data_IF_666865278748
#
_entry.id   IF_666865278748
#
_cell.length_a   1.000
_cell.length_b   1.000
_cell.length_c   1.000
_cell.angle_alpha   90.00
_cell.angle_beta   90.00
_cell.angle_gamma   90.00
#
_symmetry.space_group_name_H-M   'P 1'
#
loop_
_entity.id
_entity.type
_entity.pdbx_description
1 polymer ?
#
# COMPACT_ATOMS: atom_id res chain seq x y z
N UNK A 1 6.55 -14.54 4.69
CA UNK A 1 7.49 -13.77 5.55
C UNK A 1 6.38 -12.87 6.05
N UNK A 2 6.42 -11.46 6.19
CA UNK A 2 5.84 -10.74 7.04
C UNK A 2 4.90 -10.76 7.48
N UNK A 3 3.79 -11.50 6.89
CA UNK A 3 2.44 -12.26 7.53
C UNK A 3 2.47 -12.79 8.84
N UNK A 4 4.00 -13.47 8.73
CA UNK A 4 4.33 -14.94 9.82
C UNK A 4 4.88 -13.81 10.95
N UNK A 5 5.80 -12.67 10.98
CA UNK A 5 6.18 -12.03 12.03
C UNK A 5 5.19 -11.43 12.32
N UNK A 6 4.43 -10.21 11.59
CA UNK A 6 3.06 -9.99 12.47
C UNK A 6 2.36 -10.84 12.97
N UNK A 7 2.12 -11.90 13.12
CA UNK A 7 1.23 -13.03 13.93
C UNK A 7 2.36 -12.97 14.94
N UNK A 8 3.56 -13.64 14.75
CA UNK A 8 4.30 -13.96 15.99
C UNK A 8 4.28 -12.37 17.31
N UNK A 9 4.73 -11.78 16.90
CA UNK A 9 4.56 -9.96 17.13
C UNK A 9 3.59 -9.98 18.33
N UNK A 10 2.24 -10.79 18.11
CA UNK A 10 0.94 -10.65 18.54
C UNK A 10 1.26 -12.19 20.38
N UNK A 11 1.86 -12.82 19.78
CA UNK A 11 2.14 -13.29 21.49
C UNK A 11 2.61 -12.89 22.28
N UNK A 12 2.24 -13.07 23.23
CA UNK A 12 2.08 -12.48 24.54
C UNK A 12 3.46 -11.59 25.34
N UNK A 13 4.53 -12.76 25.10
CA UNK A 13 5.97 -12.17 25.74
C UNK A 13 6.34 -11.35 24.03
N UNK A 14 6.43 -11.39 22.91
CA UNK A 14 6.73 -10.65 22.16
C UNK A 14 6.16 -9.00 22.36
N UNK A 15 4.90 -9.21 22.48
CA UNK A 15 3.69 -8.41 22.50
C UNK A 15 4.26 -7.51 23.41
N UNK A 16 4.51 -7.63 25.05
CA UNK A 16 4.89 -7.36 25.96
C UNK A 16 6.11 -6.93 25.97
N UNK A 17 7.07 -7.32 24.80
CA UNK A 17 8.52 -7.22 24.96
C UNK A 17 8.41 -5.41 23.83
N UNK A 18 7.52 -5.56 22.76
CA UNK A 18 7.22 -4.92 21.68
C UNK A 18 6.81 -3.70 22.35
N UNK A 19 5.90 -3.57 23.08
CA UNK A 19 5.08 -2.26 24.12
C UNK A 19 6.41 -1.75 25.00
N UNK A 20 7.06 -1.89 25.69
CA UNK A 20 8.21 -1.40 26.08
C UNK A 20 9.20 -0.55 25.71
N UNK A 21 8.86 -0.43 23.88
CA UNK A 21 9.32 0.43 22.88
C UNK A 21 8.76 1.42 22.02
N UNK A 22 7.08 0.78 21.61
CA UNK A 22 6.02 1.41 21.28
C UNK A 22 4.79 1.20 21.82
N UNK A 23 3.97 2.06 21.08
CA UNK A 23 2.38 1.89 21.84
C UNK A 23 1.82 1.21 20.53
N UNK A 24 2.60 0.99 19.05
CA UNK A 24 1.67 0.74 18.11
C UNK A 24 1.60 -0.90 17.93
N UNK A 25 1.02 -0.86 18.18
CA UNK A 25 0.45 -2.77 17.75
C UNK A 25 0.94 -3.47 16.50
N UNK A 26 1.37 -4.31 16.65
CA UNK A 26 1.39 -5.39 15.19
C UNK A 26 -0.28 -5.43 14.65
N UNK A 27 -0.75 -5.53 13.42
CA UNK A 27 -1.49 -5.61 12.42
C UNK A 27 -1.34 -7.04 11.61
N UNK A 28 -2.11 -7.87 11.38
CA UNK A 28 -2.05 -9.35 10.66
C UNK A 28 -3.33 -8.57 9.11
N UNK A 29 -3.07 -8.85 7.81
CA UNK A 29 -3.42 -8.90 7.15
C UNK A 29 -5.32 -10.09 7.32
N UNK A 30 -5.75 -9.64 6.24
CA UNK A 30 -7.33 -10.28 6.48
C UNK A 30 -7.42 -10.76 5.04
N UNK A 31 -7.55 -11.97 4.73
CA UNK A 31 -7.75 -12.75 3.68
C UNK A 31 -9.03 -12.08 2.44
N UNK A 32 -10.29 -11.81 3.55
CA UNK A 32 -11.26 -11.32 3.36
C UNK A 32 -11.70 -10.01 2.84
N UNK A 33 -10.52 -9.18 3.25
CA UNK A 33 -10.51 -7.63 3.33
C UNK A 33 -9.80 -7.18 2.36
N UNK A 34 -9.66 -6.25 1.45
CA UNK A 34 -9.21 -6.07 0.51
C UNK A 34 -7.89 -4.98 0.90
N UNK A 35 -8.08 -3.85 1.95
CA UNK A 35 -6.88 -2.75 2.14
C UNK A 35 -6.35 -3.80 3.05
N UNK A 36 -6.12 -4.88 3.73
CA UNK A 36 -5.85 -4.67 4.97
C UNK A 36 -3.98 -5.54 5.24
N UNK A 37 -3.99 -6.16 3.78
CA UNK A 37 -2.52 -6.32 3.78
C UNK A 37 -1.54 -5.10 3.63
N UNK A 38 -2.15 -3.96 2.48
CA UNK A 38 -1.37 -2.57 2.50
C UNK A 38 -1.01 -2.06 4.12
N UNK A 39 -2.65 -2.11 4.86
CA UNK A 39 -2.72 -1.15 6.03
C UNK A 39 -1.08 -2.50 7.22
N UNK A 40 -0.89 -3.44 6.93
CA UNK A 40 -0.52 -4.65 8.22
C UNK A 40 1.19 -3.80 6.77
N UNK A 41 1.69 -3.83 6.20
CA UNK A 41 2.98 -3.64 5.36
C UNK A 41 3.28 -2.01 6.09
N UNK A 42 2.30 -1.16 6.29
CA UNK A 42 2.48 0.33 6.20
C UNK A 42 2.66 0.32 7.79
N UNK A 43 1.56 -0.68 8.74
CA UNK A 43 2.26 -0.68 10.07
C UNK A 43 3.35 -2.11 10.64
N UNK A 44 3.97 -2.14 9.81
CA UNK A 44 5.35 -2.69 9.59
C UNK A 44 6.52 -1.71 9.25
N UNK A 45 5.97 -0.73 8.56
CA UNK A 45 7.03 -0.07 8.25
C UNK A 45 7.23 1.23 9.39
N UNK A 46 6.01 1.20 10.58
CA UNK A 46 6.21 2.44 11.34
C UNK A 46 6.72 1.63 12.37
N UNK A 47 6.52 -0.01 12.59
CA UNK A 47 7.27 0.12 13.78
C UNK A 47 8.56 -0.96 13.49
N UNK A 48 8.97 -1.07 12.41
CA UNK A 48 10.27 -1.94 12.51
C UNK A 48 11.67 -1.59 13.19
N UNK A 49 11.90 -0.73 13.60
CA UNK A 49 12.69 -0.54 14.59
C UNK A 49 12.73 -0.78 15.51
N UNK A 50 11.56 -0.20 16.00
CA UNK A 50 10.98 -1.44 17.75
C UNK A 50 10.94 -2.71 17.18
N UNK A 51 10.58 -3.59 16.35
CA UNK A 51 10.71 -4.81 16.11
C UNK A 51 12.01 -5.56 15.95
N UNK A 52 13.06 -4.79 15.82
CA UNK A 52 14.44 -5.46 15.59
C UNK A 52 14.98 -5.00 17.40
N UNK A 53 14.73 -4.75 18.12
CA UNK A 53 15.03 -4.66 19.24
C UNK A 53 14.21 -6.29 20.52
N UNK A 54 13.01 -6.52 19.52
CA UNK A 54 12.45 -7.74 20.57
C UNK A 54 13.56 -9.56 20.13
N UNK A 55 14.60 -9.80 20.42
CA UNK A 55 15.50 -10.69 19.83
C UNK A 55 14.36 -11.88 19.60
N UNK A 56 13.60 -12.45 20.12
CA UNK A 56 12.60 -13.58 19.62
C UNK A 56 12.18 -13.43 18.62
N UNK A 57 12.26 -12.18 17.54
CA UNK A 57 12.01 -12.17 16.04
C UNK A 57 12.79 -11.54 15.36
N UNK A 58 14.11 -10.87 15.91
CA UNK A 58 14.96 -10.07 14.95
C UNK A 58 15.36 -11.13 13.91
N UNK A 59 15.47 -12.36 13.65
CA UNK A 59 15.65 -13.13 12.12
C UNK A 59 14.40 -13.47 11.27
N UNK A 60 12.80 -13.13 11.82
CA UNK A 60 11.98 -12.74 10.88
C UNK A 60 11.92 -11.87 10.32
N UNK A 61 12.19 -10.58 10.67
CA UNK A 61 13.06 -9.10 10.01
C UNK A 61 13.76 -9.92 8.20
N UNK A 62 12.83 -9.00 7.70
CA UNK A 62 12.97 -8.74 6.15
C UNK A 62 14.51 -7.92 6.63
N UNK A 63 15.20 -7.86 5.52
CA UNK A 63 16.66 -7.24 5.83
C UNK A 63 16.71 -7.25 3.99
N UNK A 64 18.02 -5.84 4.01
CA UNK A 64 18.43 -5.64 2.80
C UNK A 64 17.63 -5.61 1.44
N UNK A 65 17.44 -6.54 0.47
CA UNK A 65 16.75 -6.39 -0.79
C UNK A 65 15.07 -6.61 -0.10
N UNK A 66 14.80 -7.74 0.76
CA UNK A 66 13.63 -7.82 1.31
C UNK A 66 12.45 -6.69 1.69
N UNK A 67 13.47 -5.86 2.55
CA UNK A 67 13.00 -4.92 2.91
C UNK A 67 12.99 -3.71 2.18
N UNK A 68 13.69 -3.23 1.14
CA UNK A 68 13.71 -2.40 0.27
C UNK A 68 12.07 -2.62 -0.77
N UNK A 69 12.08 -3.77 -1.01
CA UNK A 69 10.94 -4.31 -1.83
C UNK A 69 9.71 -4.45 -1.47
N UNK A 70 9.47 -4.29 0.20
CA UNK A 70 8.56 -4.11 0.81
C UNK A 70 7.95 -2.35 0.50
N UNK A 71 9.08 -1.93 1.18
CA UNK A 71 8.91 -0.25 0.92
C UNK A 71 8.31 0.16 -0.32
N UNK A 72 9.39 -0.37 -1.28
CA UNK A 72 8.63 0.08 -2.77
C UNK A 72 7.10 -0.20 -2.77
N UNK A 73 6.96 -1.75 -2.78
CA UNK A 73 5.07 -2.15 -2.77
C UNK A 73 4.42 -1.43 -1.80
N UNK A 74 5.04 -0.74 -0.77
CA UNK A 74 4.25 -0.06 0.16
C UNK A 74 3.99 1.42 -0.34
N UNK A 75 4.62 2.00 -0.92
CA UNK A 75 4.58 3.19 -1.65
C UNK A 75 3.77 2.78 -2.56
N UNK A 76 4.20 1.97 -4.10
CA UNK A 76 2.91 1.65 -4.90
C UNK A 76 1.63 1.74 -4.50
N UNK A 77 1.37 1.03 -3.66
CA UNK A 77 0.13 0.68 -2.72
C UNK A 77 -0.79 1.88 -2.19
N UNK A 78 -0.25 2.86 -2.01
CA UNK A 78 -0.40 4.40 -1.39
C UNK A 78 -1.26 5.30 -2.84
N UNK A 79 -0.50 4.88 -3.84
CA UNK A 79 -1.29 5.93 -4.89
C UNK A 79 -3.30 5.18 -4.99
N UNK A 80 -2.89 3.07 -5.27
CA UNK A 80 -3.77 2.73 -5.35
C UNK A 80 -5.53 3.07 -4.07
N UNK A 81 -4.17 2.82 -3.05
CA UNK A 81 -5.57 2.85 -2.16
C UNK A 81 -6.37 4.57 -2.40
N UNK A 82 -5.52 5.58 -2.54
CA UNK A 82 -5.98 7.18 -2.59
C UNK A 82 -7.15 7.09 -3.96
N UNK A 83 -6.75 6.02 -4.96
CA UNK A 83 -7.68 5.75 -6.41
C UNK A 83 -9.14 5.50 -5.50
N UNK A 84 -9.13 3.87 -4.81
CA UNK A 84 -9.75 3.44 -4.40
C UNK A 84 -11.10 4.22 -3.46
N UNK A 85 -10.11 4.78 -2.22
CA UNK A 85 -11.18 6.32 -1.65
C UNK A 85 -11.90 6.31 -2.82
N UNK A 86 -11.21 7.77 -3.69
CA UNK A 86 -12.25 8.06 -4.43
C UNK A 86 -12.99 7.74 -5.63
N UNK A 87 -12.77 6.58 -6.00
CA UNK A 87 -14.24 5.73 -6.50
C UNK A 87 -14.94 5.10 -5.37
N UNK A 88 -14.90 5.16 -4.46
CA UNK A 88 -16.03 5.32 -3.15
C UNK A 88 -16.51 6.40 -2.27
N UNK A 89 -16.14 7.41 -3.07
CA UNK A 89 -16.39 8.23 -2.06
C UNK A 89 -17.55 8.69 -2.33
N UNK A 90 -18.95 9.05 -1.11
CA UNK A 90 -20.56 9.14 -1.19
C UNK A 90 -20.74 10.28 -2.65
N UNK A 91 -20.06 11.18 -3.08
CA UNK A 91 -20.08 12.19 -4.40
C UNK A 91 -20.26 11.45 -5.66
N UNK A 92 -19.93 10.40 -5.49
CA UNK A 92 -19.78 9.54 -6.82
C UNK A 92 -20.64 8.21 -6.83
N UNK A 93 -21.81 8.43 -7.71
CA UNK A 93 -22.74 7.30 -7.78
C UNK A 93 -22.13 6.05 -8.69
N UNK A 94 -21.44 4.49 -8.12
CA UNK A 94 -21.47 3.79 -8.78
C UNK A 94 -21.73 4.01 -10.21
N UNK A 95 -22.78 3.97 -10.83
CA UNK A 95 -23.31 4.02 -12.03
C UNK A 95 -23.25 5.59 -12.73
N UNK A 96 -22.79 6.50 -12.44
CA UNK A 96 -21.77 7.57 -12.84
C UNK A 96 -20.70 6.98 -13.83
N UNK A 97 -20.27 5.97 -13.04
CA UNK A 97 -18.29 5.68 -12.82
C UNK A 97 -18.87 4.19 -14.15
N UNK A 98 -19.60 3.76 -14.24
CA UNK A 98 -19.75 2.38 -14.62
C UNK A 98 -20.55 2.45 -15.85
N UNK A 99 -21.39 3.55 -15.96
CA UNK A 99 -21.96 3.78 -17.78
C UNK A 99 -21.12 5.10 -18.33
N UNK A 100 -20.33 5.30 -18.00
CA UNK A 100 -19.08 6.47 -18.79
C UNK A 100 -18.50 5.27 -19.95
N UNK A 101 -18.77 5.51 -21.17
CA UNK A 101 -18.24 4.55 -22.10
C UNK A 101 -16.78 5.22 -21.94
N UNK A 102 -16.24 6.44 -21.99
CA UNK A 102 -14.92 6.81 -22.16
C UNK A 102 -13.80 6.31 -20.86
N UNK A 103 -14.63 5.97 -19.86
CA UNK A 103 -14.24 5.96 -18.35
C UNK A 103 -13.78 4.12 -18.46
N UNK A 104 -14.90 3.13 -19.20
CA UNK A 104 -14.75 1.40 -19.10
C UNK A 104 -13.56 1.02 -20.37
N UNK A 105 -13.42 2.29 -21.51
CA UNK A 105 -12.59 2.30 -22.67
C UNK A 105 -11.31 2.60 -21.79
N UNK A 106 -10.85 3.45 -21.17
CA UNK A 106 -9.85 4.33 -20.24
C UNK A 106 -9.42 2.62 -19.35
N UNK A 107 -10.48 2.74 -18.67
CA UNK A 107 -9.77 1.21 -17.68
C UNK A 107 -9.25 -0.01 -18.49
N UNK A 108 -9.61 -0.64 -19.60
CA UNK A 108 -9.29 -1.59 -20.07
C UNK A 108 -7.97 -1.14 -20.78
N UNK A 109 -7.90 -0.13 -21.51
CA UNK A 109 -6.61 -0.26 -21.98
C UNK A 109 -5.57 0.47 -21.02
N UNK A 110 -5.53 0.85 -19.73
CA UNK A 110 -4.59 0.95 -18.51
C UNK A 110 -4.18 -0.32 -18.04
N UNK A 111 -5.16 -1.24 -17.94
CA UNK A 111 -4.81 -2.82 -17.75
C UNK A 111 -4.10 -3.65 -18.73
N UNK A 112 -4.12 -3.10 -20.03
CA UNK A 112 -3.56 -3.62 -20.96
C UNK A 112 -2.26 -3.04 -21.29
N UNK A 113 -2.00 -1.81 -20.45
CA UNK A 113 -0.95 -0.90 -21.14
C UNK A 113 -0.67 -0.54 -22.61
N UNK A 114 -1.70 0.36 -23.01
CA UNK A 114 -2.43 0.92 -23.93
C UNK A 114 -2.14 2.07 -24.11
N UNK A 115 -2.05 3.07 -25.33
CA UNK A 115 -2.38 4.30 -25.29
C UNK A 115 -3.80 4.90 -24.92
N UNK A 116 -3.69 5.81 -24.20
CA UNK A 116 -5.24 6.51 -24.01
C UNK A 116 -4.90 7.86 -25.28
N UNK A 117 -6.52 8.35 -25.02
CA UNK A 117 -7.20 9.39 -26.54
C UNK A 117 -7.00 10.06 -25.29
N UNK A 118 -7.33 11.64 -25.44
CA UNK A 118 -7.17 12.44 -24.77
C UNK A 118 -8.62 13.01 -24.17
N UNK A 119 -10.04 12.39 -24.93
CA UNK A 119 -11.21 12.28 -23.81
C UNK A 119 -10.91 11.48 -22.73
N UNK A 120 -10.04 10.30 -23.14
CA UNK A 120 -10.00 8.85 -22.04
C UNK A 120 -9.39 9.21 -20.42
N UNK A 121 -8.00 10.71 -21.48
CA UNK A 121 -7.29 10.50 -20.46
C UNK A 121 -7.97 11.57 -19.20
N UNK A 122 -8.61 12.52 -19.57
CA UNK A 122 -9.74 13.08 -19.05
C UNK A 122 -10.46 13.11 -17.88
N UNK A 123 -10.98 11.62 -18.37
CA UNK A 123 -12.32 11.31 -17.46
C UNK A 123 -11.64 10.13 -16.35
N UNK A 124 -10.20 9.85 -16.19
CA UNK A 124 -9.41 9.65 -15.40
C UNK A 124 -8.47 10.11 -14.67
N UNK A 125 -8.53 11.62 -15.21
CA UNK A 125 -7.33 12.80 -14.91
C UNK A 125 -7.73 13.15 -12.97
N UNK A 126 -9.24 12.89 -12.68
CA UNK A 126 -9.98 13.00 -10.98
C UNK A 126 -9.22 12.09 -10.44
N UNK A 127 -8.50 10.80 -11.21
CA UNK A 127 -8.25 9.93 -10.42
C UNK A 127 -6.52 9.66 -10.50
N UNK A 128 -5.76 9.92 -11.31
CA UNK A 128 -4.72 10.03 -11.44
C UNK A 128 -4.07 10.82 -10.32
N UNK A 129 -2.70 10.26 -9.73
CA UNK A 129 -2.30 10.75 -8.33
C UNK A 129 -1.43 11.94 -9.26
N UNK A 130 -1.21 12.66 -8.60
CA UNK A 130 0.08 13.47 -8.66
C UNK A 130 1.72 13.24 -8.41
N UNK A 131 1.98 12.59 -9.59
CA UNK A 131 3.05 12.15 -9.93
C UNK A 131 4.13 13.63 -9.53
N UNK A 132 4.90 13.45 -8.57
CA UNK A 132 5.47 14.62 -8.12
C UNK A 132 7.09 14.23 -8.69
N UNK A 133 7.21 14.65 -10.18
CA UNK A 133 8.13 14.55 -11.36
C UNK A 133 9.07 15.55 -10.50
N UNK A 134 10.35 14.72 -9.38
CA UNK A 134 11.60 15.66 -9.36
C UNK A 134 12.38 14.62 -8.71
N UNK A 135 12.85 13.52 -9.18
CA UNK A 135 14.01 13.10 -8.33
C UNK A 135 15.07 13.89 -9.18
N UNK A 136 15.76 14.52 -8.74
CA UNK A 136 17.25 14.99 -9.07
C UNK A 136 17.76 14.34 -9.76
N UNK A 137 18.04 14.16 -10.95
CA UNK A 137 19.48 13.48 -11.88
C UNK A 137 20.83 13.28 -11.03
N UNK A 138 20.70 12.02 -10.73
CA UNK A 138 22.36 11.94 -10.45
C UNK A 138 22.99 12.18 -11.80
N UNK A 139 23.52 13.05 -11.84
CA UNK A 139 24.84 13.72 -12.69
C UNK A 139 25.99 12.58 -12.11
N UNK A 140 27.03 11.96 -13.44
CA UNK A 140 27.91 11.16 -12.66
C UNK A 140 29.18 11.21 -12.07
#
# INVERSE_FOLDING_TARGET
MIQNLMIQLRHTNNAAALSRVTHLKPIKASVTRWPSTYQMLQRYMKIRDAILTVSAVEELVPRGNGHRHIAAVTDKLVELDSVCVKLQAEERSMAEIVHSPLFEAAVVKVQNDLPLSSPEQQEIEAFVFPTNESSPAVRP
#
